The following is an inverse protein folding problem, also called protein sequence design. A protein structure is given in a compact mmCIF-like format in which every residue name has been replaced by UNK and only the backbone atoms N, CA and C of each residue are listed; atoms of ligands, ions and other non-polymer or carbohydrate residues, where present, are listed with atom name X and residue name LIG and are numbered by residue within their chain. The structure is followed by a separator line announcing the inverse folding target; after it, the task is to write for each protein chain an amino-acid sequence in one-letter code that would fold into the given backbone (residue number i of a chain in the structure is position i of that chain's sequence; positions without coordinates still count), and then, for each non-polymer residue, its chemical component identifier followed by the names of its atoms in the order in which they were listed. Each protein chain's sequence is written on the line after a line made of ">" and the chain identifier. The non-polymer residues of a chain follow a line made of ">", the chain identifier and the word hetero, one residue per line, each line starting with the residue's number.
data_IF_678926668896
#
_entry.id   IF_678926668896
#
_cell.length_a   1.000
_cell.length_b   1.000
_cell.length_c   1.000
_cell.angle_alpha   90.00
_cell.angle_beta   90.00
_cell.angle_gamma   90.00
#
_symmetry.space_group_name_H-M   'P 1'
#
loop_
_entity.id
_entity.type
_entity.pdbx_description
1 polymer ?
#
# COMPACT_ATOMS: atom_id res chain seq x y z
N UNK A 1 2.77 5.12 0.10
CA UNK A 1 3.21 3.98 -1.05
C UNK A 1 4.07 4.20 -2.00
N UNK A 2 4.43 5.58 -2.32
CA UNK A 2 5.66 5.48 -3.85
C UNK A 2 6.60 4.48 -3.65
N UNK A 3 7.52 4.52 -2.55
CA UNK A 3 8.82 4.10 -2.77
C UNK A 3 8.60 3.18 -2.74
N UNK A 4 7.26 1.80 -1.42
CA UNK A 4 7.71 0.47 -1.89
C UNK A 4 7.02 0.25 -2.80
N UNK A 5 6.00 0.71 -3.50
CA UNK A 5 5.87 0.37 -4.85
C UNK A 5 6.81 0.12 -5.97
N UNK A 6 7.43 0.92 -6.01
CA UNK A 6 8.66 1.15 -6.92
C UNK A 6 9.81 -0.14 -6.44
N UNK A 7 10.05 -0.40 -5.37
CA UNK A 7 10.95 -1.47 -4.42
C UNK A 7 10.30 -2.72 -4.85
N UNK A 8 8.71 -2.68 -5.17
CA UNK A 8 8.16 -4.20 -5.28
C UNK A 8 8.05 -4.39 -6.84
N UNK A 9 8.01 -3.04 -7.72
CA UNK A 9 7.80 -3.53 -9.32
C UNK A 9 9.43 -3.61 -9.46
N UNK A 10 10.28 -3.31 -9.06
CA UNK A 10 11.60 -2.68 -9.31
C UNK A 10 12.36 -1.63 -10.56
N UNK A 11 10.79 -0.88 -10.57
CA UNK A 11 10.44 0.22 -11.41
C UNK A 11 10.15 1.82 -10.80
N UNK A 12 9.80 2.65 -11.30
CA UNK A 12 9.29 3.79 -10.64
C UNK A 12 7.80 3.46 -11.31
N UNK A 13 6.98 3.36 -10.53
CA UNK A 13 5.47 3.24 -11.46
C UNK A 13 4.81 4.38 -11.92
N UNK A 14 4.35 4.33 -13.53
CA UNK A 14 3.81 5.61 -13.98
C UNK A 14 2.75 6.53 -13.09
N UNK A 15 1.73 5.72 -12.64
CA UNK A 15 0.39 6.03 -11.51
C UNK A 15 0.90 5.19 -10.37
N UNK A 16 0.85 6.05 -9.05
CA UNK A 16 0.34 5.44 -7.74
C UNK A 16 -0.62 6.49 -7.24
N UNK A 17 -1.76 6.00 -6.58
CA UNK A 17 -2.64 5.93 -5.88
C UNK A 17 -2.74 6.00 -4.63
N UNK A 18 -3.43 6.59 -3.94
CA UNK A 18 -3.29 5.98 -2.23
C UNK A 18 -3.97 6.64 -1.76
N UNK A 19 -5.03 6.09 -0.48
CA UNK A 19 -6.61 6.62 0.15
C UNK A 19 -6.34 5.98 1.51
N UNK A 20 -6.42 7.09 2.84
CA UNK A 20 -6.93 7.05 3.86
C UNK A 20 -8.23 6.49 4.21
N UNK A 21 -8.37 5.50 4.51
CA UNK A 21 -9.72 4.69 5.12
C UNK A 21 -10.12 4.63 6.32
N UNK A 22 -9.06 4.40 7.18
CA UNK A 22 -9.38 5.20 8.79
C UNK A 22 -8.32 5.11 9.64
N UNK A 23 -8.18 5.94 10.72
CA UNK A 23 -7.28 6.68 11.51
C UNK A 23 -5.60 5.22 11.86
N UNK A 24 -4.68 5.72 11.71
CA UNK A 24 -3.90 4.69 11.93
C UNK A 24 -3.16 5.58 13.41
N UNK A 25 -3.44 5.14 14.34
CA UNK A 25 -3.18 6.09 15.88
C UNK A 25 -1.33 5.54 15.87
N UNK A 26 -0.30 6.77 16.46
CA UNK A 26 0.28 6.29 17.20
C UNK A 26 0.57 5.65 18.30
N UNK A 27 1.47 4.81 18.19
CA UNK A 27 1.99 2.90 19.21
C UNK A 27 1.08 2.10 18.81
N UNK A 28 0.24 2.35 17.30
CA UNK A 28 -0.40 1.34 16.88
C UNK A 28 0.59 0.35 16.32
N UNK A 29 0.73 -0.93 16.31
CA UNK A 29 1.48 -1.80 15.02
C UNK A 29 0.79 -1.78 14.23
N UNK A 30 1.57 -1.62 12.81
CA UNK A 30 0.71 -2.01 11.48
C UNK A 30 1.70 -2.47 10.62
N UNK A 31 0.77 -3.89 9.59
CA UNK A 31 1.40 -4.24 8.43
C UNK A 31 1.21 -3.44 7.14
N UNK A 32 2.38 -3.27 6.55
CA UNK A 32 2.30 -2.83 4.79
C UNK A 32 2.10 -4.43 3.72
N UNK A 33 0.87 -4.52 3.69
CA UNK A 33 1.03 -5.42 2.36
C UNK A 33 1.02 -5.34 1.03
N UNK A 34 1.12 -6.11 0.45
CA UNK A 34 1.16 -5.58 -1.09
C UNK A 34 1.32 -6.80 -2.12
N UNK A 35 0.36 -6.84 -3.24
CA UNK A 35 -0.08 -8.16 -4.07
C UNK A 35 0.24 -7.76 -5.09
N UNK A 36 1.03 -8.39 -6.11
CA UNK A 36 1.03 -8.31 -7.53
C UNK A 36 -1.02 -8.90 -8.15
N UNK A 37 -0.64 -7.90 -9.17
CA UNK A 37 -2.06 -7.67 -10.10
C UNK A 37 -1.67 -7.74 -11.13
N UNK A 38 -1.10 -8.30 -12.12
CA UNK A 38 -0.86 -8.69 -13.84
C UNK A 38 0.30 -7.02 -13.48
N UNK A 39 0.24 -6.19 -13.85
CA UNK A 39 0.93 -4.85 -14.34
C UNK A 39 0.95 -4.15 -13.57
N UNK A 40 -0.02 -4.57 -12.42
CA UNK A 40 -0.70 -3.71 -11.12
C UNK A 40 -0.31 -4.01 -9.92
N UNK A 41 0.47 -3.32 -9.13
CA UNK A 41 0.34 -3.88 -7.45
C UNK A 41 -0.65 -2.77 -6.46
N UNK A 42 -1.46 -3.59 -6.30
CA UNK A 42 -2.24 -3.62 -5.01
C UNK A 42 -1.85 -3.56 -3.52
N UNK A 43 -1.89 -2.31 -2.95
CA UNK A 43 -0.94 -2.20 -1.81
C UNK A 43 -2.21 -1.86 -0.78
N UNK A 44 -2.03 -2.44 0.77
CA UNK A 44 -2.79 -1.71 1.58
C UNK A 44 -2.00 -1.93 3.01
N UNK A 45 -2.27 -0.92 3.95
CA UNK A 45 -1.85 -0.50 5.41
C UNK A 45 -2.74 -1.22 6.21
N UNK A 46 -2.85 -2.26 7.14
CA UNK A 46 -3.73 -2.86 7.96
C UNK A 46 -2.94 -2.62 9.43
N UNK A 47 -3.65 -2.82 10.40
CA UNK A 47 -3.33 -2.83 12.07
C UNK A 47 -3.84 -4.84 12.47
N UNK A 48 -2.69 -5.13 13.01
CA UNK A 48 -2.93 -6.48 13.54
C UNK A 48 -4.68 -6.93 13.54
N UNK A 49 -4.91 -7.65 13.35
CA UNK A 49 -6.79 -8.16 13.22
C UNK A 49 -7.29 -7.09 13.12
N UNK A 50 -6.92 -5.58 12.55
CA UNK A 50 -8.29 -4.73 13.06
C UNK A 50 -8.19 -4.19 11.02
N UNK A 51 -9.39 -3.43 10.63
CA UNK A 51 -9.74 -2.72 9.67
C UNK A 51 -8.02 -2.05 8.75
N UNK A 52 -8.02 -2.17 7.82
CA UNK A 52 -7.29 -1.39 6.52
C UNK A 52 -7.41 -0.04 7.03
N UNK A 53 -6.37 0.93 7.10
CA UNK A 53 -6.05 2.07 7.63
C UNK A 53 -5.71 2.58 6.03
N UNK A 54 -5.04 2.55 5.73
CA UNK A 54 -4.93 2.75 3.58
C UNK A 54 -4.94 1.84 2.47
N UNK A 55 -5.21 2.37 1.17
CA UNK A 55 -5.44 1.41 -0.06
C UNK A 55 -4.14 2.30 -0.33
N UNK A 56 -3.80 1.77 -1.67
CA UNK A 56 -2.81 2.21 -2.80
C UNK A 56 -3.29 1.45 -3.85
N UNK A 57 -2.92 2.03 -4.93
CA UNK A 57 -2.33 1.28 -6.27
C UNK A 57 -1.50 1.67 -7.49
N UNK A 58 -0.82 0.86 -7.71
CA UNK A 58 0.72 1.76 -8.50
C UNK A 58 0.45 0.55 -10.13
N UNK A 59 0.34 1.14 -11.13
CA UNK A 59 0.66 0.77 -12.41
C UNK A 59 1.67 0.74 -13.49
N UNK A 60 2.77 -0.04 -14.05
CA UNK A 60 3.86 0.40 -14.34
C UNK A 60 3.60 0.65 -15.61
#
# INVERSE_FOLDING_TARGET
>A
MMNLAARVLGRVPQVCSDRGLSPLIVGQTAEVQARHDDDALALWVARAGRPVTMSGRATG
#
